data_IF_359799216364
#
_entry.id   IF_359799216364
#
_cell.length_a   1.000
_cell.length_b   1.000
_cell.length_c   1.000
_cell.angle_alpha   90.00
_cell.angle_beta   90.00
_cell.angle_gamma   90.00
#
_symmetry.space_group_name_H-M   'P 1'
#
loop_
_entity.id
_entity.type
_entity.pdbx_description
1 polymer ?
#
# COMPACT_ATOMS: atom_id res chain seq x y z
N UNK A 1 -26.00 5.88 16.29
CA UNK A 1 -25.66 6.12 14.82
C UNK A 1 -24.57 6.12 14.16
N UNK A 2 -23.61 5.32 13.12
CA UNK A 2 -22.29 5.33 13.22
C UNK A 2 -22.36 5.84 11.56
N UNK A 3 -21.27 7.20 11.57
CA UNK A 3 -21.46 7.77 9.94
C UNK A 3 -19.85 6.96 9.12
N UNK A 4 -19.04 6.42 9.93
CA UNK A 4 -17.75 5.96 9.43
C UNK A 4 -17.86 4.44 10.86
N UNK A 5 -17.78 3.44 9.82
CA UNK A 5 -17.22 2.29 10.38
C UNK A 5 -16.12 1.54 10.63
N UNK A 6 -15.76 1.38 8.74
CA UNK A 6 -14.64 0.85 9.07
C UNK A 6 -13.69 1.43 7.38
N UNK A 7 -12.33 1.05 7.56
CA UNK A 7 -11.76 1.34 5.95
C UNK A 7 -11.95 0.17 5.22
N UNK A 8 -12.02 -0.15 4.33
CA UNK A 8 -11.99 -1.21 3.35
C UNK A 8 -10.73 -1.02 2.59
N UNK A 9 -10.31 -2.29 3.10
CA UNK A 9 -8.95 -2.95 2.26
C UNK A 9 -8.91 -3.96 1.45
N UNK A 10 -8.56 -3.89 0.00
CA UNK A 10 -9.02 -4.57 -0.89
C UNK A 10 -8.01 -4.02 -1.71
N UNK A 11 -7.46 -4.96 -2.89
CA UNK A 11 -6.20 -4.33 -3.73
C UNK A 11 -7.11 -3.39 -4.38
N UNK A 12 -8.17 -2.97 -4.89
CA UNK A 12 -8.76 -1.99 -5.74
C UNK A 12 -8.84 -0.86 -4.53
N UNK A 13 -8.77 -0.69 -3.45
CA UNK A 13 -9.07 -0.04 -2.68
C UNK A 13 -8.05 0.79 -2.36
N UNK A 14 -6.46 -0.27 -2.46
CA UNK A 14 -4.82 0.37 -2.30
C UNK A 14 -5.09 0.99 -3.56
N UNK A 15 -5.17 0.61 -4.31
CA UNK A 15 -4.83 1.23 -5.45
C UNK A 15 -5.75 2.60 -5.90
N UNK A 16 -6.13 2.51 -5.29
CA UNK A 16 -7.30 4.21 -5.51
C UNK A 16 -6.79 4.91 -4.36
N UNK A 17 -6.38 4.41 -3.24
CA UNK A 17 -5.78 4.79 -2.44
C UNK A 17 -4.31 6.01 -2.53
N UNK A 18 -3.42 5.38 -3.69
CA UNK A 18 -2.21 6.10 -4.29
C UNK A 18 -2.85 7.18 -5.43
N UNK A 19 -4.25 7.60 -5.37
CA UNK A 19 -4.54 8.22 -6.22
C UNK A 19 -5.33 9.29 -5.25
N UNK A 20 -4.80 9.12 -4.12
CA UNK A 20 -5.62 9.62 -2.55
C UNK A 20 -7.85 9.40 -2.91
N UNK A 21 -7.81 8.50 -2.95
CA UNK A 21 -9.43 7.96 -3.08
C UNK A 21 -9.10 6.83 -2.10
N UNK A 22 -10.02 7.33 -0.83
CA UNK A 22 -10.02 6.30 0.18
C UNK A 22 -11.52 5.65 0.36
N UNK A 23 -11.48 4.24 1.24
CA UNK A 23 -12.68 4.20 0.67
C UNK A 23 -13.08 3.39 2.21
N UNK A 24 -14.35 3.77 2.71
CA UNK A 24 -15.10 3.35 3.85
C UNK A 24 -16.56 2.61 4.06
N UNK A 25 -16.64 1.55 4.28
CA UNK A 25 -17.89 1.18 5.01
C UNK A 25 -18.39 2.46 5.79
N UNK A 26 -20.00 2.81 5.30
CA UNK A 26 -20.69 3.55 6.15
C UNK A 26 -22.26 3.15 6.84
N UNK A 27 -22.98 3.76 7.37
CA UNK A 27 -24.59 2.83 7.59
C UNK A 27 -25.05 3.81 6.52
N UNK A 28 -26.29 2.67 5.94
CA UNK A 28 -27.17 2.96 4.81
C UNK A 28 -27.77 4.49 5.14
N UNK A 29 -28.29 4.82 5.86
CA UNK A 29 -29.00 6.10 5.92
C UNK A 29 -27.98 7.42 5.55
N UNK A 30 -26.94 7.31 5.99
CA UNK A 30 -25.72 8.38 5.49
C UNK A 30 -25.60 9.01 4.61
N UNK A 31 -25.93 10.55 4.57
CA UNK A 31 -25.73 11.56 3.15
C UNK A 31 -24.01 12.00 3.08
N UNK A 32 -23.82 12.03 2.10
CA UNK A 32 -22.31 12.42 1.16
C UNK A 32 -21.56 13.53 2.71
N UNK A 33 -22.50 14.54 2.72
CA UNK A 33 -22.28 15.44 4.05
C UNK A 33 -22.05 15.26 4.82
N UNK A 34 -22.13 14.54 5.28
CA UNK A 34 -22.15 13.31 6.62
C UNK A 34 -20.47 13.09 6.56
N UNK A 35 -20.29 12.08 5.50
CA UNK A 35 -19.25 11.56 5.96
C UNK A 35 -17.86 12.48 5.71
N UNK A 36 -17.99 13.93 4.95
CA UNK A 36 -17.00 14.88 4.24
C UNK A 36 -16.83 15.08 5.49
N UNK A 37 -18.09 15.70 6.60
CA UNK A 37 -17.45 16.50 8.00
C UNK A 37 -17.07 15.43 8.92
N UNK A 38 -17.27 14.22 8.86
CA UNK A 38 -16.31 13.48 9.67
C UNK A 38 -15.17 12.62 9.55
N UNK A 39 -14.81 12.56 8.27
CA UNK A 39 -13.60 12.42 7.38
C UNK A 39 -12.51 13.47 8.14
N UNK A 40 -13.45 15.05 7.41
CA UNK A 40 -12.21 15.79 8.19
C UNK A 40 -12.39 16.44 9.36
N UNK A 41 -12.70 16.11 10.05
CA UNK A 41 -13.16 15.68 11.64
C UNK A 41 -11.50 14.54 12.35
N UNK A 42 -12.01 13.58 11.93
CA UNK A 42 -11.14 12.41 12.30
C UNK A 42 -9.91 12.35 11.61
N UNK A 43 -9.86 12.81 10.54
CA UNK A 43 -8.06 12.67 9.79
C UNK A 43 -7.47 13.92 9.35
N UNK A 44 -8.20 15.08 10.33
CA UNK A 44 -7.79 16.91 9.68
C UNK A 44 -7.27 16.99 8.39
N UNK A 45 -8.23 16.35 7.52
CA UNK A 45 -7.84 16.55 5.84
C UNK A 45 -8.88 17.10 5.23
N UNK A 46 -8.59 17.96 4.22
CA UNK A 46 -9.42 18.17 3.31
C UNK A 46 -9.87 17.69 2.49
N UNK A 47 -11.69 17.51 2.44
CA UNK A 47 -12.38 16.39 1.83
C UNK A 47 -12.79 17.36 0.14
N UNK A 48 -12.38 16.90 -0.99
CA UNK A 48 -12.61 17.12 -2.36
C UNK A 48 -14.26 17.33 -2.95
N UNK A 49 -14.61 15.28 -2.94
CA UNK A 49 -15.21 15.00 -3.14
C UNK A 49 -15.82 13.63 -2.70
N UNK A 50 -17.55 13.39 -2.62
CA UNK A 50 -17.87 12.21 -1.67
C UNK A 50 -18.63 11.39 -2.68
N UNK A 51 -17.97 10.08 -3.16
CA UNK A 51 -19.01 9.29 -3.72
C UNK A 51 -19.89 7.86 -3.14
N UNK A 52 -20.61 7.41 -3.26
CA UNK A 52 -21.10 6.62 -2.36
C UNK A 52 -21.78 5.91 -3.49
N UNK A 53 -21.42 4.21 -2.77
CA UNK A 53 -22.24 3.15 -3.04
C UNK A 53 -23.11 2.39 -2.89
N UNK A 54 -24.24 1.93 -2.71
CA UNK A 54 -24.82 0.65 -2.18
C UNK A 54 -24.71 -0.72 -2.66
N UNK A 55 -24.24 -1.42 -2.12
CA UNK A 55 -24.20 -2.81 -2.29
C UNK A 55 -25.00 -3.47 -1.28
N UNK A 56 -25.83 -4.51 -2.36
CA UNK A 56 -26.86 -5.29 -2.16
C UNK A 56 -26.44 -6.59 -1.41
N UNK A 57 -27.32 -6.76 -0.32
CA UNK A 57 -27.13 -8.04 0.45
C UNK A 57 -27.33 -9.05 -1.09
N UNK A 58 -26.45 -9.97 -0.16
CA UNK A 58 -26.43 -11.42 -1.24
C UNK A 58 -27.11 -13.06 -0.27
N UNK A 59 -27.62 -13.30 -0.94
CA UNK A 59 -28.32 -14.41 -0.28
C UNK A 59 -27.43 -15.40 -0.26
N UNK A 60 -26.84 -16.94 0.37
CA UNK A 60 -25.99 -17.47 0.35
C UNK A 60 -26.92 -18.91 1.02
N UNK A 61 -26.74 -19.75 0.15
CA UNK A 61 -26.92 -21.15 0.73
C UNK A 61 -26.25 -22.21 1.57
N UNK A 62 -26.57 -22.39 2.45
CA UNK A 62 -24.98 -23.33 3.38
C UNK A 62 -26.10 -24.59 3.13
N UNK A 63 -25.21 -25.92 2.33
CA UNK A 63 -25.77 -27.27 1.73
C UNK A 63 -25.86 -27.91 2.78
N UNK A 64 -24.96 -27.86 4.22
CA UNK A 64 -24.69 -28.49 5.09
C UNK A 64 -25.93 -28.80 5.82
N UNK A 65 -26.79 -27.54 6.35
CA UNK A 65 -27.70 -26.88 6.85
C UNK A 65 -28.92 -26.58 6.27
N UNK A 66 -28.90 -26.98 4.81
CA UNK A 66 -30.27 -26.58 4.01
C UNK A 66 -30.63 -25.61 4.10
N UNK A 67 -30.35 -24.37 4.51
CA UNK A 67 -30.66 -23.24 4.91
C UNK A 67 -29.90 -22.04 4.25
N UNK A 68 -30.63 -21.13 4.18
CA UNK A 68 -30.60 -19.66 2.81
C UNK A 68 -30.15 -18.31 3.95
N UNK A 69 -29.12 -18.25 3.77
CA UNK A 69 -28.44 -17.10 5.00
C UNK A 69 -28.43 -15.73 4.23
N UNK A 70 -28.60 -14.91 4.80
CA UNK A 70 -28.51 -12.78 3.86
C UNK A 70 -27.57 -13.03 4.30
N UNK A 71 -26.39 -12.18 3.65
CA UNK A 71 -25.31 -11.52 3.53
C UNK A 71 -26.24 -10.15 4.36
N UNK A 72 -25.25 -9.20 5.19
CA UNK A 72 -25.69 -7.90 4.90
C UNK A 72 -25.07 -6.91 4.22
N UNK A 73 -26.10 -6.26 3.28
CA UNK A 73 -26.11 -5.37 2.13
C UNK A 73 -25.30 -4.23 3.00
N UNK A 74 -24.31 -3.10 1.97
CA UNK A 74 -23.57 -2.47 3.01
C UNK A 74 -23.19 -0.92 1.96
N UNK A 75 -23.41 -0.01 2.73
CA UNK A 75 -22.83 0.98 1.82
C UNK A 75 -21.51 1.74 1.77
N UNK A 76 -21.17 1.90 0.76
CA UNK A 76 -19.55 2.00 0.49
C UNK A 76 -19.31 3.69 0.01
N UNK A 77 -18.26 4.66 1.00
CA UNK A 77 -18.26 5.34 0.51
C UNK A 77 -16.28 5.44 0.08
N UNK A 78 -16.39 6.56 -0.70
CA UNK A 78 -15.11 6.31 -1.36
C UNK A 78 -14.98 8.37 -1.54
N UNK A 79 -13.87 8.81 -0.97
CA UNK A 79 -13.59 9.78 -0.21
C UNK A 79 -12.55 10.41 -0.99
N UNK A 80 -12.68 11.42 -1.69
CA UNK A 80 -11.38 12.06 -2.29
C UNK A 80 -10.70 13.21 -1.89
N UNK A 81 -9.56 13.45 -1.12
CA UNK A 81 -9.22 13.99 -0.38
C UNK A 81 -7.95 14.95 -0.89
N UNK A 82 -7.55 15.88 -0.91
CA UNK A 82 -6.56 16.53 -1.52
C UNK A 82 -5.44 16.42 -1.64
N UNK A 83 -4.51 16.51 -2.78
CA UNK A 83 -3.54 16.05 -3.06
C UNK A 83 -2.28 16.48 -1.63
N UNK A 84 -1.56 15.23 -1.36
CA UNK A 84 -0.46 15.60 -0.29
C UNK A 84 -1.36 15.24 1.19
N UNK A 85 -2.48 15.09 1.40
CA UNK A 85 -3.22 14.86 2.61
C UNK A 85 -3.26 13.08 2.71
N UNK A 86 -2.72 12.43 3.33
CA UNK A 86 -2.90 11.05 3.89
C UNK A 86 -3.58 10.47 4.88
N UNK A 87 -3.93 9.51 4.85
CA UNK A 87 -4.58 8.52 5.83
C UNK A 87 -3.49 7.76 5.96
N UNK A 88 -3.28 7.62 7.30
CA UNK A 88 -2.26 6.01 7.93
C UNK A 88 -3.12 4.75 7.64
N UNK A 89 -4.12 5.09 7.72
CA UNK A 89 -4.88 3.05 7.38
C UNK A 89 -4.76 2.95 6.28
N UNK A 90 -4.22 3.58 5.19
CA UNK A 90 -4.22 3.07 3.70
C UNK A 90 -2.51 3.28 3.65
N UNK A 91 -1.83 3.16 4.65
CA UNK A 91 -0.43 3.35 4.00
C UNK A 91 0.04 1.63 4.39
N UNK A 92 0.67 0.88 3.87
CA UNK A 92 1.51 0.05 4.05
C UNK A 92 2.93 0.47 4.54
N UNK A 93 3.18 0.17 5.69
CA UNK A 93 4.37 0.20 5.80
C UNK A 93 5.29 0.18 5.07
N UNK A 94 6.13 0.79 4.70
CA UNK A 94 7.34 0.63 3.73
C UNK A 94 8.22 0.52 4.96
N UNK A 95 8.68 -0.53 4.79
CA UNK A 95 9.82 -1.09 5.25
C UNK A 95 10.40 -0.19 4.91
N UNK A 96 11.03 1.08 6.10
CA UNK A 96 12.12 1.57 6.41
C UNK A 96 13.40 1.27 5.95
N UNK A 97 13.79 1.54 4.33
CA UNK A 97 15.19 1.57 4.18
C UNK A 97 16.33 2.18 5.34
N UNK A 98 17.04 1.32 5.85
CA UNK A 98 17.78 1.57 7.22
C UNK A 98 19.26 2.19 5.65
N UNK A 99 18.89 3.39 6.32
CA UNK A 99 20.56 3.95 5.25
C UNK A 99 21.51 3.80 6.52
N UNK A 100 22.36 2.52 6.39
CA UNK A 100 23.67 3.09 6.91
C UNK A 100 24.85 3.85 6.32
N UNK A 101 25.36 4.74 6.79
CA UNK A 101 26.44 5.45 6.25
C UNK A 101 27.57 4.69 6.33
N UNK A 102 28.17 3.88 5.14
CA UNK A 102 29.68 4.18 5.20
C UNK A 102 30.71 5.45 4.83
N UNK A 103 31.18 5.46 5.83
CA UNK A 103 31.93 6.73 5.63
C UNK A 103 33.47 6.19 4.75
N UNK A 104 33.06 6.69 3.31
CA UNK A 104 34.25 6.87 2.18
C UNK A 104 33.42 6.42 1.09
N UNK A 105 33.75 7.53 -0.06
CA UNK A 105 32.81 7.75 -1.04
C UNK A 105 32.26 6.94 -2.43
N UNK A 106 31.11 7.08 -2.17
CA UNK A 106 30.49 6.68 -3.99
C UNK A 106 29.23 5.88 -3.53
N UNK A 107 28.55 5.34 -3.81
CA UNK A 107 27.27 4.01 -3.58
C UNK A 107 27.06 3.61 -4.80
N UNK A 108 27.28 2.64 -4.64
CA UNK A 108 26.78 0.98 -5.91
C UNK A 108 25.65 0.62 -5.60
N UNK A 109 24.42 0.87 -6.72
CA UNK A 109 23.42 0.53 -6.58
C UNK A 109 23.19 -1.14 -6.62
N UNK A 110 22.65 -1.99 -5.29
CA UNK A 110 22.13 -3.52 -5.65
C UNK A 110 20.66 -3.26 -5.17
N UNK A 111 20.61 -4.08 -6.07
CA UNK A 111 18.69 -4.34 -6.04
C UNK A 111 19.09 -5.79 -5.57
N UNK A 112 18.06 -5.84 -4.61
CA UNK A 112 17.77 -7.46 -3.41
C UNK A 112 16.51 -7.87 -4.40
N UNK A 113 16.26 -9.31 -4.54
CA UNK A 113 14.44 -9.37 -4.41
C UNK A 113 14.73 -10.57 -3.92
N UNK A 114 13.74 -11.18 -2.67
CA UNK A 114 13.33 -11.95 -1.91
C UNK A 114 12.47 -12.89 -2.83
N UNK A 115 12.37 -13.78 -2.91
CA UNK A 115 11.50 -14.70 -3.86
C UNK A 115 10.17 -14.81 -2.20
N UNK A 116 8.81 -15.07 -2.74
CA UNK A 116 8.25 -15.73 -2.69
C UNK A 116 7.80 -16.75 -1.43
N UNK A 117 8.82 -17.49 -0.80
CA UNK A 117 8.88 -18.20 0.53
C UNK A 117 10.49 -17.28 1.60
N UNK A 118 10.59 -16.67 1.43
CA UNK A 118 11.55 -15.88 2.40
C UNK A 118 12.91 -16.48 2.65
N UNK A 119 13.13 -17.36 1.25
CA UNK A 119 14.65 -17.61 1.06
C UNK A 119 15.38 -17.16 0.44
N UNK A 120 16.27 -16.64 0.23
CA UNK A 120 17.07 -15.76 -0.31
C UNK A 120 18.14 -16.59 -1.16
N UNK A 121 17.82 -16.69 -2.58
CA UNK A 121 18.30 -16.91 -3.63
C UNK A 121 19.41 -15.90 -3.87
N UNK A 122 20.30 -16.45 -4.14
CA UNK A 122 21.43 -15.62 -4.45
C UNK A 122 21.73 -16.24 -6.03
N UNK A 123 21.56 -15.37 -7.14
CA UNK A 123 22.15 -15.58 -8.37
C UNK A 123 22.98 -15.03 -8.78
N UNK A 124 24.33 -15.01 -8.50
CA UNK A 124 25.63 -14.86 -9.06
C UNK A 124 25.88 -14.89 -10.77
N UNK A 125 25.63 -14.16 -11.24
CA UNK A 125 25.87 -13.83 -13.03
C UNK A 125 26.90 -13.26 -12.70
N UNK A 126 28.06 -14.40 -13.63
CA UNK A 126 29.58 -13.46 -13.58
C UNK A 126 29.55 -12.64 -14.60
N UNK A 127 29.91 -12.05 -15.15
CA UNK A 127 30.52 -10.63 -15.88
C UNK A 127 31.76 -11.11 -16.71
N UNK A 128 31.87 -11.93 -17.05
CA UNK A 128 33.38 -11.94 -17.50
C UNK A 128 33.31 -10.62 -18.66
N UNK A 129 35.29 -10.92 -19.01
CA UNK A 129 35.95 -9.51 -19.70
C UNK A 129 36.37 -8.61 -18.90
N UNK A 130 37.30 -8.37 -18.66
CA UNK A 130 38.78 -8.86 -19.87
C UNK A 130 39.70 -7.88 -18.97
N UNK A 131 40.28 -7.92 -18.02
CA UNK A 131 42.14 -7.55 -17.83
C UNK A 131 42.87 -8.17 -16.80
N UNK A 132 43.44 -8.83 -17.33
CA UNK A 132 44.92 -9.66 -15.85
C UNK A 132 45.10 -8.35 -15.37
N UNK A 133 45.83 -8.48 -13.87
CA UNK A 133 46.55 -7.57 -13.33
C UNK A 133 47.63 -7.81 -13.68
N UNK A 134 48.14 -6.49 -14.57
CA UNK A 134 49.84 -6.44 -14.50
C UNK A 134 50.35 -6.04 -13.35
N UNK A 135 51.54 -6.32 -13.07
CA UNK A 135 52.14 -6.21 -11.49
C UNK A 135 53.34 -5.06 -12.22
N UNK A 136 52.96 -4.08 -11.80
CA UNK A 136 54.29 -3.09 -11.79
C UNK A 136 55.22 -3.19 -10.97
N UNK A 137 56.12 -3.42 -11.28
CA UNK A 137 57.62 -3.78 -10.41
C UNK A 137 58.68 -1.89 -10.60
N UNK A 138 58.20 -1.48 -9.18
CA UNK A 138 59.07 -0.20 -8.64
C UNK A 138 61.09 -0.67 -9.46
N UNK A 139 61.41 0.07 -10.54
CA UNK A 139 62.29 0.07 -10.85
C UNK A 139 63.22 0.86 -9.85
N UNK A 140 63.78 0.66 -8.65
CA UNK A 140 64.72 1.66 -8.03
C UNK A 140 65.97 1.80 -9.18
N UNK A 141 66.29 3.27 -9.53
CA UNK A 141 67.36 3.52 -10.05
C UNK A 141 68.89 3.66 -9.36
N UNK A 142 70.02 3.21 -9.88
CA UNK A 142 71.11 3.00 -8.85
C UNK A 142 71.74 3.97 -9.09
#
# INVERSE_FOLDING_TARGET
MVILKRPIITEKSMKLAQNNFYTFEVDKVVTKSMVAKAVTEKFNVKVLKVKTINVKSQTKSQKRVRKLYQTKGLKKAIVQVEKGAKIALFETPKTEEVTVTTAEGEPIKLKEKKDFLGRIKVKVEKSAVGAAPTTQRKVIPT
#
